data_IF_032293674515
#
_entry.id   IF_032293674515
#
_cell.length_a   1.000
_cell.length_b   1.000
_cell.length_c   1.000
_cell.angle_alpha   90.00
_cell.angle_beta   90.00
_cell.angle_gamma   90.00
#
_symmetry.space_group_name_H-M   'P 1'
#
loop_
_entity.id
_entity.type
_entity.pdbx_description
1 polymer ?
#
# COMPACT_ATOMS: atom_id res chain seq x y z
N UNK A 1 -24.85 8.08 11.76
CA UNK A 1 -24.82 6.89 11.34
C UNK A 1 -25.77 5.54 11.95
N UNK A 2 -26.45 5.31 10.96
CA UNK A 2 -26.78 3.88 11.07
C UNK A 2 -26.11 3.10 10.20
N UNK A 3 -25.98 1.99 10.77
CA UNK A 3 -25.53 0.96 9.55
C UNK A 3 -26.38 0.11 10.23
N UNK A 4 -27.32 -0.73 9.14
CA UNK A 4 -28.24 -1.78 9.29
C UNK A 4 -27.76 -2.80 8.54
N UNK A 5 -27.89 -4.01 8.69
CA UNK A 5 -28.64 -5.05 7.54
C UNK A 5 -29.59 -5.79 7.38
N UNK A 6 -29.88 -4.73 5.81
CA UNK A 6 -31.90 -5.25 5.61
C UNK A 6 -31.93 -6.10 4.42
N UNK A 7 -32.85 -6.84 4.13
CA UNK A 7 -32.77 -8.02 3.46
C UNK A 7 -31.60 -8.56 2.55
N UNK A 8 -30.74 -8.70 3.04
CA UNK A 8 -29.85 -9.17 3.08
C UNK A 8 -28.69 -8.68 2.34
N UNK A 9 -28.80 -7.33 2.32
CA UNK A 9 -27.89 -6.04 1.85
C UNK A 9 -27.21 -5.01 3.20
N UNK A 10 -26.53 -4.48 2.63
CA UNK A 10 -26.07 -3.84 3.79
C UNK A 10 -26.05 -1.97 3.50
N UNK A 11 -26.69 -1.58 4.23
CA UNK A 11 -27.06 -0.30 4.44
C UNK A 11 -26.24 0.79 5.51
N UNK A 12 -25.62 1.98 4.61
CA UNK A 12 -25.13 2.34 5.61
C UNK A 12 -25.85 4.14 5.38
N UNK A 13 -26.32 4.72 6.40
CA UNK A 13 -26.61 5.96 6.39
C UNK A 13 -25.80 7.00 7.40
N UNK A 14 -25.40 8.06 6.71
CA UNK A 14 -24.77 8.86 7.54
C UNK A 14 -24.73 10.35 7.26
N UNK A 15 -25.01 11.42 8.27
CA UNK A 15 -25.37 12.37 7.36
C UNK A 15 -23.68 13.80 8.04
N UNK A 16 -23.47 14.37 7.44
CA UNK A 16 -22.43 15.60 7.67
C UNK A 16 -22.94 16.19 8.35
N UNK A 17 -22.41 17.10 8.84
CA UNK A 17 -22.50 18.16 9.85
C UNK A 17 -21.40 19.03 9.90
N UNK A 18 -21.79 20.51 9.58
CA UNK A 18 -21.34 21.44 9.89
C UNK A 18 -20.27 21.60 10.86
N UNK A 19 -18.98 22.16 11.07
CA UNK A 19 -18.03 22.35 12.53
C UNK A 19 -17.47 20.62 12.54
N UNK A 20 -18.11 19.68 12.04
CA UNK A 20 -17.35 18.58 12.56
C UNK A 20 -16.21 18.33 11.48
N UNK A 21 -15.32 18.17 12.11
CA UNK A 21 -14.03 17.97 11.30
C UNK A 21 -13.39 16.57 10.75
N UNK A 22 -13.83 15.70 11.39
CA UNK A 22 -13.48 14.46 11.83
C UNK A 22 -14.71 13.34 11.66
N UNK A 23 -14.82 12.52 10.51
CA UNK A 23 -15.88 11.39 10.95
C UNK A 23 -15.21 9.84 11.10
N UNK A 24 -15.78 9.17 11.66
CA UNK A 24 -14.40 7.56 12.16
C UNK A 24 -16.17 6.86 12.20
N UNK A 25 -15.97 5.78 11.74
CA UNK A 25 -16.74 4.72 11.38
C UNK A 25 -16.06 3.31 11.32
N UNK A 26 -15.95 2.61 12.35
CA UNK A 26 -15.61 1.20 12.77
C UNK A 26 -16.66 0.35 12.51
N UNK A 27 -16.25 -0.54 11.33
CA UNK A 27 -17.33 -1.70 10.50
C UNK A 27 -16.29 -2.84 11.16
N UNK A 28 -15.55 -3.27 11.73
CA UNK A 28 -15.12 -4.51 12.42
C UNK A 28 -15.01 -5.41 11.21
N UNK A 29 -15.71 -6.49 11.51
CA UNK A 29 -15.12 -7.62 10.48
C UNK A 29 -16.52 -7.93 9.05
N UNK A 30 -17.20 -6.47 9.24
CA UNK A 30 -18.49 -6.79 8.10
C UNK A 30 -18.49 -7.09 7.11
N UNK A 31 -17.20 -7.11 6.35
CA UNK A 31 -17.15 -7.28 4.61
C UNK A 31 -16.59 -8.77 4.50
N UNK A 32 -16.09 -9.39 5.71
CA UNK A 32 -15.79 -11.06 5.62
C UNK A 32 -16.28 -12.14 5.43
N UNK A 33 -17.43 -11.50 5.69
CA UNK A 33 -18.91 -12.31 5.62
C UNK A 33 -19.40 -12.06 4.52
N UNK A 34 -19.68 -12.96 3.46
CA UNK A 34 -20.33 -13.04 2.43
C UNK A 34 -22.16 -12.82 2.19
N UNK A 35 -22.34 -11.80 3.31
CA UNK A 35 -23.76 -12.09 3.87
C UNK A 35 -24.53 -10.72 2.54
N UNK A 36 -23.68 -9.87 1.97
CA UNK A 36 -24.55 -8.86 1.19
C UNK A 36 -24.87 -9.49 -0.54
N UNK A 37 -25.96 -9.12 -0.80
CA UNK A 37 -26.35 -9.61 -2.44
C UNK A 37 -26.31 -8.02 -2.71
N UNK A 38 -26.42 -6.76 -2.38
CA UNK A 38 -26.35 -5.51 -2.03
C UNK A 38 -26.04 -4.68 -1.45
N UNK A 39 -25.06 -3.40 -1.66
CA UNK A 39 -24.58 -2.52 -0.35
C UNK A 39 -25.41 -0.93 -1.23
N UNK A 40 -26.27 -0.40 -0.03
CA UNK A 40 -26.57 0.76 -0.24
C UNK A 40 -26.00 1.92 1.04
N UNK A 41 -24.93 2.38 0.20
CA UNK A 41 -24.37 3.79 1.10
C UNK A 41 -25.11 5.12 0.77
N UNK A 42 -26.06 5.96 1.70
CA UNK A 42 -26.28 6.61 1.48
C UNK A 42 -25.96 7.81 2.50
N UNK A 43 -25.14 8.38 1.99
CA UNK A 43 -24.53 9.79 2.31
C UNK A 43 -25.04 11.17 1.90
N UNK A 44 -25.61 11.77 3.66
CA UNK A 44 -26.46 13.29 3.40
C UNK A 44 -25.16 14.11 3.57
N UNK A 45 -24.45 14.76 3.05
CA UNK A 45 -23.23 15.61 2.85
C UNK A 45 -24.39 16.89 3.44
N UNK A 46 -24.87 17.37 3.27
CA UNK A 46 -25.70 18.58 3.97
C UNK A 46 -25.19 19.67 3.68
N UNK A 47 -24.23 19.78 2.01
CA UNK A 47 -23.87 21.08 2.09
C UNK A 47 -22.25 20.88 3.01
N UNK A 48 -22.15 19.86 3.17
CA UNK A 48 -20.66 20.10 4.04
C UNK A 48 -19.52 20.51 2.82
N UNK A 49 -18.62 21.47 3.40
CA UNK A 49 -17.74 21.83 2.04
C UNK A 49 -16.57 20.16 2.24
N UNK A 50 -16.39 19.69 1.28
CA UNK A 50 -15.22 18.42 1.21
C UNK A 50 -14.07 19.05 2.22
N UNK A 51 -13.72 20.20 1.65
CA UNK A 51 -11.93 20.58 2.13
C UNK A 51 -12.46 21.10 3.96
N UNK A 52 -13.30 20.74 4.69
CA UNK A 52 -13.80 21.00 5.82
C UNK A 52 -13.78 19.80 6.66
N UNK A 53 -13.88 18.51 6.02
CA UNK A 53 -13.93 17.35 6.61
C UNK A 53 -12.91 16.38 6.13
N UNK A 54 -12.61 15.11 7.09
CA UNK A 54 -12.04 14.35 6.95
C UNK A 54 -13.15 12.73 7.20
N UNK A 55 -13.10 11.82 6.16
CA UNK A 55 -13.85 10.60 6.51
C UNK A 55 -12.94 9.08 6.76
N UNK A 56 -13.16 8.52 8.00
CA UNK A 56 -12.32 7.52 8.01
C UNK A 56 -13.31 6.30 8.31
N UNK A 57 -13.24 5.39 6.91
CA UNK A 57 -13.76 4.34 7.37
C UNK A 57 -12.68 3.09 8.09
N UNK A 58 -12.93 2.07 9.00
CA UNK A 58 -12.13 1.40 9.52
C UNK A 58 -12.78 0.00 9.59
N UNK A 59 -11.79 -1.08 8.61
CA UNK A 59 -12.45 -2.21 8.37
C UNK A 59 -11.33 -3.33 9.38
N UNK A 60 -11.52 -4.47 10.00
CA UNK A 60 -10.94 -4.97 10.63
C UNK A 60 -10.82 -6.40 10.03
N UNK A 61 -12.08 -6.64 8.95
CA UNK A 61 -11.67 -7.95 8.33
C UNK A 61 -10.23 -8.40 7.90
N UNK A 62 -10.13 -9.48 7.79
CA UNK A 62 -8.62 -10.55 7.50
C UNK A 62 -8.37 -10.49 5.75
N UNK A 63 -9.21 -10.82 5.58
CA UNK A 63 -10.12 -10.98 4.48
C UNK A 63 -11.18 -10.35 3.67
N UNK A 64 -11.06 -9.87 2.33
CA UNK A 64 -12.61 -9.14 1.67
C UNK A 64 -12.57 -9.55 0.10
N UNK A 65 -13.79 -10.21 0.23
CA UNK A 65 -13.77 -10.99 -1.22
C UNK A 65 -14.55 -10.29 -2.11
N UNK A 66 -15.26 -9.10 -1.36
CA UNK A 66 -15.84 -8.11 -2.39
C UNK A 66 -16.20 -6.87 -1.45
N UNK A 67 -15.46 -6.15 -1.99
CA UNK A 67 -15.29 -4.78 -1.60
C UNK A 67 -16.99 -3.99 -2.26
N UNK A 68 -17.10 -2.71 -1.57
CA UNK A 68 -18.87 -2.41 -2.11
C UNK A 68 -18.09 -0.92 -2.14
N UNK A 69 -19.23 -0.32 -3.22
CA UNK A 69 -19.22 0.92 -3.65
C UNK A 69 -19.37 1.85 -2.50
N UNK A 70 -18.80 3.33 -2.56
CA UNK A 70 -19.23 4.75 -1.48
C UNK A 70 -19.26 5.85 -2.75
N UNK A 71 -20.24 5.68 -3.98
CA UNK A 71 -20.62 6.06 -4.63
C UNK A 71 -21.00 7.43 -4.50
N UNK A 72 -21.24 8.19 -3.58
CA UNK A 72 -21.94 8.66 -2.59
C UNK A 72 -20.89 9.89 -2.07
N UNK A 73 -19.82 9.43 -2.22
CA UNK A 73 -18.02 10.20 -1.62
C UNK A 73 -17.31 10.48 -3.08
N UNK A 74 -17.94 10.63 -4.01
CA UNK A 74 -17.32 10.88 -4.94
C UNK A 74 -16.33 12.07 -5.17
N UNK A 75 -17.58 13.50 -4.63
CA UNK A 75 -16.72 14.69 -4.49
C UNK A 75 -15.46 15.07 -3.39
N UNK A 76 -15.66 13.83 -2.43
CA UNK A 76 -14.66 13.82 -1.17
C UNK A 76 -13.54 12.79 -1.45
N UNK A 77 -13.35 12.43 -2.30
CA UNK A 77 -12.49 11.18 -3.30
C UNK A 77 -10.82 11.90 -2.36
N UNK A 78 -10.30 13.18 -2.07
CA UNK A 78 -9.56 13.22 -1.47
C UNK A 78 -8.96 13.62 -0.09
N UNK A 79 -10.64 12.85 0.28
CA UNK A 79 -10.73 13.85 2.04
C UNK A 79 -11.22 12.16 2.66
N UNK A 80 -11.21 11.10 1.95
CA UNK A 80 -11.99 9.98 2.52
C UNK A 80 -10.07 8.42 2.72
N UNK A 81 -10.44 7.84 3.68
CA UNK A 81 -9.72 6.96 4.02
C UNK A 81 -10.58 5.62 4.03
N UNK A 82 -10.09 4.49 3.34
CA UNK A 82 -10.46 2.99 3.74
C UNK A 82 -9.41 2.39 4.38
N UNK A 83 -9.11 1.81 5.78
CA UNK A 83 -7.98 1.14 6.14
C UNK A 83 -8.69 -0.32 6.94
N UNK A 84 -7.68 -1.22 6.00
CA UNK A 84 -8.03 -2.22 6.68
C UNK A 84 -6.03 -2.87 7.14
N UNK A 85 -6.02 -2.55 8.60
CA UNK A 85 -4.86 -2.58 9.50
C UNK A 85 -4.58 -4.28 9.36
N UNK A 86 -5.63 -5.27 9.39
CA UNK A 86 -5.54 -6.99 9.65
C UNK A 86 -5.64 -7.63 8.05
N UNK A 87 -6.21 -6.68 6.91
CA UNK A 87 -5.90 -7.31 6.04
C UNK A 87 -4.84 -8.20 5.50
N UNK A 88 -5.13 -9.58 5.19
CA UNK A 88 -4.18 -10.47 4.37
C UNK A 88 -4.96 -10.12 3.10
N UNK A 89 -5.70 -10.21 2.39
CA UNK A 89 -6.46 -10.03 0.99
C UNK A 89 -7.32 -9.19 1.01
N UNK A 90 -7.55 -8.15 -0.30
CA UNK A 90 -8.77 -7.49 -0.77
C UNK A 90 -9.27 -7.60 -2.29
N UNK A 91 -10.41 -7.73 -2.46
CA UNK A 91 -10.95 -8.23 -3.55
C UNK A 91 -12.20 -7.50 -3.90
N UNK A 92 -11.51 -6.37 -5.71
CA UNK A 92 -12.42 -5.18 -5.71
C UNK A 92 -12.86 -5.77 -7.19
N UNK A 93 -14.11 -5.85 -7.43
CA UNK A 93 -14.48 -6.35 -8.55
C UNK A 93 -15.93 -5.65 -8.95
N UNK A 94 -15.75 -4.46 -10.66
CA UNK A 94 -16.46 -4.04 -11.08
C UNK A 94 -17.20 -2.74 -9.93
N UNK A 95 -16.58 -2.27 -9.03
CA UNK A 95 -16.83 -1.24 -8.05
C UNK A 95 -16.18 0.23 -8.08
N UNK A 96 -16.17 0.77 -8.00
CA UNK A 96 -16.27 2.39 -7.77
C UNK A 96 -15.66 2.91 -6.55
N UNK A 97 -14.18 3.05 -6.21
CA UNK A 97 -13.70 3.41 -5.28
C UNK A 97 -13.33 5.04 -5.23
N UNK A 98 -13.81 5.93 -4.40
CA UNK A 98 -13.33 7.43 -4.27
C UNK A 98 -12.55 7.86 -2.83
N UNK A 99 -11.50 7.21 -2.42
CA UNK A 99 -10.73 7.67 -1.54
C UNK A 99 -9.10 6.82 -1.42
N UNK A 100 -8.52 7.04 -0.41
CA UNK A 100 -7.58 6.51 0.03
C UNK A 100 -7.67 5.33 0.52
N UNK A 101 -7.00 4.00 0.02
CA UNK A 101 -6.96 2.62 0.44
C UNK A 101 -5.89 2.08 1.38
N UNK A 102 -5.85 2.29 2.62
CA UNK A 102 -4.54 1.68 3.30
C UNK A 102 -4.60 0.03 3.60
N UNK A 103 -3.98 -0.71 3.40
CA UNK A 103 -3.86 -1.87 3.28
C UNK A 103 -2.85 -2.67 3.54
N UNK A 104 -1.67 -2.24 4.31
CA UNK A 104 -0.29 -2.47 4.30
C UNK A 104 0.03 -3.64 4.14
N UNK A 105 -0.61 -4.79 4.58
CA UNK A 105 -0.01 -6.02 4.83
C UNK A 105 -1.03 -6.81 2.91
N UNK A 106 -1.68 -6.63 2.51
CA UNK A 106 -3.14 -7.37 2.11
C UNK A 106 -2.43 -7.09 0.57
N UNK A 107 -3.13 -8.30 0.14
CA UNK A 107 -2.69 -8.47 -1.21
C UNK A 107 -4.05 -7.82 -2.30
N UNK A 108 -4.04 -7.05 -2.72
CA UNK A 108 -5.10 -5.91 -3.25
C UNK A 108 -5.39 -6.90 -4.90
N UNK A 109 -6.64 -6.96 -5.15
CA UNK A 109 -7.00 -7.34 -6.17
C UNK A 109 -7.94 -6.79 -6.76
N UNK A 110 -7.74 -5.83 -8.17
CA UNK A 110 -8.84 -5.15 -9.01
C UNK A 110 -8.90 -5.15 -9.79
N UNK A 111 -10.43 -5.67 -10.64
CA UNK A 111 -11.06 -6.34 -11.79
C UNK A 111 -11.94 -5.02 -12.17
N UNK A 112 -11.51 -4.34 -12.85
CA UNK A 112 -12.69 -3.72 -13.39
C UNK A 112 -13.27 -2.22 -12.34
N UNK A 113 -13.96 -1.33 -12.88
CA UNK A 113 -14.01 -0.36 -12.04
C UNK A 113 -13.74 1.12 -11.78
N UNK A 114 -14.28 2.20 -11.49
CA UNK A 114 -13.66 3.45 -11.33
C UNK A 114 -12.46 3.80 -10.03
N UNK A 115 -11.52 3.93 -9.97
CA UNK A 115 -10.99 4.27 -8.97
C UNK A 115 -10.54 5.48 -8.82
N UNK A 116 -10.74 6.52 -8.01
CA UNK A 116 -10.24 7.92 -7.76
C UNK A 116 -9.66 8.28 -6.68
N UNK A 117 -8.44 7.56 -6.38
CA UNK A 117 -7.87 8.01 -5.12
C UNK A 117 -6.40 7.00 -4.61
N UNK A 118 -5.73 6.77 -3.65
CA UNK A 118 -4.39 6.54 -3.47
C UNK A 118 -5.13 5.21 -2.93
N UNK A 119 -4.08 4.13 -3.40
CA UNK A 119 -3.83 2.73 -2.78
C UNK A 119 -1.98 2.43 -2.24
N UNK A 120 -2.19 1.97 -0.94
CA UNK A 120 -1.11 1.53 -0.56
C UNK A 120 -1.51 -0.51 0.30
N UNK A 121 -0.60 -0.96 -0.63
CA UNK A 121 -0.68 -2.69 -0.33
C UNK A 121 0.32 -3.31 0.22
N UNK A 122 0.25 -4.70 -0.04
CA UNK A 122 1.45 -5.77 0.22
C UNK A 122 1.78 -5.66 -1.04
N UNK A 123 0.65 -6.31 -1.85
CA UNK A 123 1.11 -6.15 -3.02
C UNK A 123 -0.62 -6.06 -4.06
N UNK A 124 -0.23 -5.46 -5.04
CA UNK A 124 -1.22 -4.91 -6.09
C UNK A 124 -1.09 -5.51 -7.48
N UNK A 125 -2.39 -6.34 -7.81
CA UNK A 125 -3.04 -6.89 -9.43
C UNK A 125 -4.21 -6.35 -9.83
N UNK A 126 -4.01 -5.28 -11.22
CA UNK A 126 -5.28 -4.17 -11.54
C UNK A 126 -5.47 -4.69 -13.09
N UNK A 127 -6.49 -5.26 -13.15
CA UNK A 127 -6.80 -5.61 -14.31
C UNK A 127 -8.33 -4.56 -14.75
N UNK A 128 -8.06 -3.57 -15.99
CA UNK A 128 -9.41 -3.31 -16.32
C UNK A 128 -9.69 -2.01 -15.58
N UNK A 129 -9.22 -1.58 -14.70
CA UNK A 129 -10.05 -0.45 -14.01
C UNK A 129 -10.08 0.71 -14.92
N UNK A 130 -11.09 1.71 -15.38
CA UNK A 130 -11.01 3.18 -15.66
C UNK A 130 -10.47 3.78 -14.41
N UNK A 131 -9.31 4.41 -14.94
CA UNK A 131 -8.60 5.66 -13.97
C UNK A 131 -8.91 6.77 -14.78
N UNK A 132 -9.58 8.03 -13.80
CA UNK A 132 -9.78 8.87 -14.35
C UNK A 132 -8.74 10.49 -13.80
N UNK A 133 -8.21 10.62 -12.46
CA UNK A 133 -7.82 11.33 -11.84
C UNK A 133 -7.38 10.34 -10.85
N UNK A 134 -5.89 10.63 -10.16
CA UNK A 134 -5.79 10.55 -8.77
C UNK A 134 -6.06 11.44 -7.64
N UNK A 135 -7.16 11.23 -6.98
CA UNK A 135 -6.99 12.00 -5.78
C UNK A 135 -6.14 11.80 -4.76
N UNK A 136 -5.70 12.60 -4.21
CA UNK A 136 -4.21 12.61 -3.30
C UNK A 136 -4.67 13.16 -2.16
N UNK A 137 -4.60 12.19 -0.87
CA UNK A 137 -5.74 12.77 0.68
C UNK A 137 -4.90 13.51 0.79
N UNK A 138 -5.58 14.91 1.36
CA UNK A 138 -5.05 15.95 1.77
C UNK A 138 -5.56 16.00 3.12
N UNK A 139 -6.25 15.72 3.69
CA UNK A 139 -7.31 15.50 4.71
C UNK A 139 -6.07 15.55 5.99
N UNK A 140 -7.10 16.09 7.28
CA UNK A 140 -6.16 16.55 8.46
C UNK A 140 -6.79 15.15 9.20
N UNK A 141 -5.96 14.30 9.88
CA UNK A 141 -6.29 13.32 10.54
C UNK A 141 -6.41 13.51 12.28
N UNK A 142 -7.34 13.36 12.78
CA UNK A 142 -7.15 13.86 14.33
C UNK A 142 -7.25 12.32 15.24
N UNK A 143 -6.62 12.44 16.30
CA UNK A 143 -6.56 11.47 17.56
C UNK A 143 -7.72 11.89 18.07
N UNK A 144 -8.36 10.88 19.76
CA UNK A 144 -9.50 10.87 20.14
C UNK A 144 -9.60 11.80 21.14
N UNK A 145 -8.03 12.67 20.81
CA UNK A 145 -7.81 13.89 21.92
C UNK A 145 -8.22 15.32 21.01
N UNK A 146 -8.53 15.17 19.69
CA UNK A 146 -8.53 15.66 18.79
C UNK A 146 -7.35 16.85 18.78
N UNK A 147 -5.76 15.99 18.63
CA UNK A 147 -5.01 16.60 18.04
C UNK A 147 -4.58 16.14 16.66
N UNK A 148 -3.91 16.95 15.77
CA UNK A 148 -3.26 16.07 14.85
C UNK A 148 -2.48 14.96 14.62
N UNK A 149 -3.06 13.81 14.44
CA UNK A 149 -2.26 12.83 14.36
C UNK A 149 -0.86 12.86 12.46
N UNK A 150 0.22 13.14 13.08
CA UNK A 150 0.87 13.29 12.05
C UNK A 150 2.28 11.89 12.08
N UNK A 151 3.03 11.71 11.02
CA UNK A 151 3.71 10.45 11.28
C UNK A 151 4.90 11.09 12.28
N UNK A 152 5.77 12.29 12.10
CA UNK A 152 6.69 12.64 13.04
C UNK A 152 6.51 12.38 14.69
N UNK A 153 5.11 13.01 14.87
CA UNK A 153 5.00 12.71 16.53
C UNK A 153 4.42 11.47 16.24
N UNK A 154 3.95 10.04 15.74
CA UNK A 154 3.90 9.25 15.91
C UNK A 154 5.28 8.35 15.63
N UNK A 155 6.32 8.71 14.95
CA UNK A 155 7.60 7.69 15.01
C UNK A 155 8.68 8.49 16.55
N UNK A 156 8.40 9.75 17.05
CA UNK A 156 8.78 10.04 18.00
C UNK A 156 8.18 9.57 19.31
N UNK A 157 6.90 9.20 19.30
CA UNK A 157 6.69 8.29 20.52
C UNK A 157 6.57 6.79 20.15
N UNK A 158 6.87 6.04 19.29
CA UNK A 158 7.05 4.96 19.30
C UNK A 158 8.61 4.77 19.21
N UNK A 159 9.72 5.12 19.32
CA UNK A 159 11.17 4.99 18.81
C UNK A 159 12.10 5.69 20.23
N UNK A 160 11.40 6.50 20.74
CA UNK A 160 11.88 7.19 21.85
C UNK A 160 13.15 8.24 20.96
N UNK A 161 12.93 9.18 20.87
CA UNK A 161 14.22 9.94 20.80
C UNK A 161 15.09 9.69 22.03
N UNK A 162 16.17 8.29 21.53
CA UNK A 162 17.35 8.64 22.57
C UNK A 162 18.62 9.09 22.42
N UNK A 163 18.11 10.13 21.27
CA UNK A 163 19.40 11.39 21.53
C UNK A 163 18.44 12.32 22.84
N UNK A 164 19.40 11.59 23.86
CA UNK A 164 19.79 12.49 25.37
C UNK A 164 20.72 13.82 24.50
N UNK A 165 19.62 15.17 24.38
CA UNK A 165 20.09 15.83 25.01
C UNK A 165 21.13 16.66 26.24
N UNK A 166 22.51 16.89 25.92
CA UNK A 166 23.35 16.53 26.99
C UNK A 166 22.82 17.41 27.57
N UNK A 167 22.13 17.37 29.38
CA UNK A 167 21.82 18.44 29.97
C UNK A 167 22.82 17.55 31.05
N UNK A 168 23.67 18.41 31.25
CA UNK A 168 24.89 19.01 31.90
C UNK A 168 23.29 18.35 33.58
N UNK A 169 24.11 17.44 34.56
CA UNK A 169 23.77 17.06 35.51
C UNK A 169 24.43 16.39 36.20
N UNK A 170 25.45 16.32 37.17
CA UNK A 170 26.01 15.87 38.44
C UNK A 170 25.38 14.55 39.00
N UNK A 171 26.05 13.25 38.89
CA UNK A 171 26.39 12.64 39.35
C UNK A 171 26.00 13.20 41.19
N UNK A 172 25.09 12.31 41.82
CA UNK A 172 25.45 11.95 43.56
C UNK A 172 24.01 10.67 43.28
N UNK A 173 25.05 9.77 43.56
CA UNK A 173 25.01 8.51 44.23
C UNK A 173 23.54 7.86 44.98
N UNK A 174 22.96 6.51 44.49
CA UNK A 174 22.22 6.41 45.27
C UNK A 174 22.38 4.99 45.52
N UNK A 175 22.73 4.67 46.89
CA UNK A 175 22.84 3.49 47.42
C UNK A 175 21.27 2.72 47.47
N UNK A 176 20.82 1.73 47.31
CA UNK A 176 20.42 0.99 48.37
C UNK A 176 19.77 -0.42 47.83
N UNK A 177 20.74 -1.25 48.44
CA UNK A 177 19.92 -3.16 47.96
C UNK A 177 18.67 -2.95 49.35
N UNK A 178 17.99 -3.65 48.52
CA UNK A 178 16.89 -4.89 49.10
C UNK A 178 17.07 -6.32 48.14
N UNK A 179 17.62 -6.86 48.85
CA UNK A 179 17.46 -8.37 49.12
C UNK A 179 15.56 -9.08 48.50
N UNK A 180 15.95 -10.56 48.53
CA UNK A 180 14.87 -11.47 48.61
C UNK A 180 13.38 -11.56 48.39
N UNK A 181 13.15 -12.59 47.49
CA UNK A 181 12.42 -13.82 47.99
C UNK A 181 11.24 -14.33 47.10
N UNK A 182 10.99 -15.64 47.20
CA UNK A 182 10.21 -16.53 46.69
C UNK A 182 9.73 -16.57 45.35
N UNK A 183 9.65 -18.29 44.30
CA UNK A 183 9.25 -19.35 44.81
C UNK A 183 7.57 -19.18 44.48
N UNK A 184 7.33 -19.95 43.34
CA UNK A 184 6.65 -21.12 43.42
C UNK A 184 6.42 -21.80 41.87
N UNK A 185 6.42 -22.86 42.13
CA UNK A 185 5.94 -23.81 40.86
C UNK A 185 4.80 -24.11 41.06
N UNK A 186 4.05 -24.21 39.46
CA UNK A 186 2.61 -25.00 39.05
C UNK A 186 2.86 -25.12 37.63
N UNK A 187 2.98 -26.77 37.71
CA UNK A 187 3.04 -27.71 36.89
C UNK A 187 1.49 -28.09 36.66
N UNK A 188 1.18 -28.59 35.35
CA UNK A 188 -0.21 -29.56 35.04
C UNK A 188 0.28 -30.16 33.83
N UNK A 189 0.44 -31.52 34.31
CA UNK A 189 0.77 -32.52 32.86
C UNK A 189 -0.76 -33.22 32.34
N UNK A 190 -0.50 -33.75 31.56
CA UNK A 190 -1.25 -34.81 30.84
C UNK A 190 -2.99 -34.15 30.40
N UNK A 191 -3.22 -35.10 29.32
CA UNK A 191 -2.74 -35.83 28.43
C UNK A 191 -4.26 -36.25 27.54
N UNK A 192 -3.75 -37.28 26.59
CA UNK A 192 -4.87 -38.22 25.47
C UNK A 192 -6.10 -37.21 24.84
N UNK A 193 -5.31 -37.51 23.31
CA UNK A 193 -6.05 -39.05 22.63
C UNK A 193 -7.29 -38.99 21.48
N UNK A 194 -7.32 -39.35 20.75
CA UNK A 194 -6.96 -40.12 19.49
C UNK A 194 -7.80 -39.55 18.57
N UNK A 195 -7.57 -40.27 17.06
CA UNK A 195 -8.19 -40.82 16.10
C UNK A 195 -9.23 -40.76 15.33
N UNK A 196 -9.97 -40.54 14.63
CA UNK A 196 -10.04 -41.47 13.49
C UNK A 196 -9.99 -41.11 12.03
N UNK A 197 -10.10 -42.29 11.30
CA UNK A 197 -9.91 -41.89 9.48
C UNK A 197 -10.92 -42.10 8.77
N UNK A 198 -11.23 -42.44 7.81
CA UNK A 198 -12.17 -43.03 6.27
C UNK A 198 -12.84 -42.02 5.66
N UNK A 199 -13.71 -42.01 4.17
CA UNK A 199 -12.94 -42.95 2.99
C UNK A 199 -13.17 -42.67 2.20
N UNK A 200 -12.36 -42.46 0.91
CA UNK A 200 -12.69 -42.70 -0.52
C UNK A 200 -14.00 -42.62 -1.49
N UNK A 201 -14.16 -41.76 -1.91
CA UNK A 201 -14.61 -42.06 -3.63
C UNK A 201 -14.01 -41.53 -4.49
N UNK A 202 -13.70 -42.45 -5.73
CA UNK A 202 -13.32 -42.76 -7.06
C UNK A 202 -14.34 -41.96 -7.76
N UNK A 203 -13.96 -41.15 -9.03
CA UNK A 203 -15.31 -41.67 -10.77
C UNK A 203 -14.09 -41.30 -11.19
N UNK A 204 -14.05 -42.45 -12.62
CA UNK A 204 -13.17 -42.12 -13.84
C UNK A 204 -14.01 -41.66 -14.88
N UNK A 205 -13.59 -41.41 -15.76
CA UNK A 205 -14.10 -41.48 -16.99
C UNK A 205 -13.56 -40.74 -18.27
N UNK A 206 -12.76 -40.85 -18.84
CA UNK A 206 -12.61 -40.81 -20.32
C UNK A 206 -13.11 -39.34 -21.21
N UNK A 207 -12.39 -38.62 -22.17
CA UNK A 207 -12.15 -39.25 -23.42
C UNK A 207 -11.65 -38.28 -24.27
N UNK A 208 -11.09 -38.92 -25.03
CA UNK A 208 -9.75 -39.29 -26.16
C UNK A 208 -9.67 -37.67 -27.15
N UNK A 209 -8.57 -37.00 -27.61
CA UNK A 209 -8.69 -37.13 -29.18
C UNK A 209 -7.12 -36.64 -29.28
N UNK A 210 -6.53 -37.39 -29.49
CA UNK A 210 -5.78 -37.49 -31.10
C UNK A 210 -5.47 -36.52 -32.09
N UNK A 211 -4.59 -35.59 -31.95
CA UNK A 211 -3.75 -36.16 -33.56
C UNK A 211 -2.42 -35.09 -33.80
N UNK A 212 -1.32 -35.74 -33.75
CA UNK A 212 -1.00 -35.11 -35.07
C UNK A 212 0.02 -33.70 -34.79
N UNK A 213 1.37 -33.11 -35.08
CA UNK A 213 2.18 -33.97 -36.42
C UNK A 213 3.74 -33.81 -35.87
N UNK A 214 4.77 -34.64 -36.52
CA UNK A 214 5.64 -34.97 -36.59
C UNK A 214 6.14 -33.46 -37.01
N UNK A 215 7.35 -33.22 -37.02
CA UNK A 215 8.83 -33.37 -38.09
C UNK A 215 10.05 -32.50 -37.30
N UNK A 216 11.08 -33.26 -37.03
CA UNK A 216 12.71 -33.41 -37.76
C UNK A 216 13.39 -32.15 -36.90
N UNK A 217 14.49 -33.05 -36.33
CA UNK A 217 15.39 -33.38 -36.58
C UNK A 217 16.72 -31.84 -37.07
N UNK A 218 18.07 -32.09 -36.53
CA UNK A 218 18.85 -32.44 -36.08
C UNK A 218 19.88 -31.95 -35.86
N UNK A 219 21.52 -32.53 -35.43
CA UNK A 219 22.64 -32.17 -35.33
C UNK A 219 23.03 -31.32 -34.00
N UNK A 220 23.36 -31.91 -33.08
CA UNK A 220 25.23 -32.08 -32.81
C UNK A 220 25.84 -30.78 -32.19
N UNK A 221 27.20 -30.83 -31.45
CA UNK A 221 27.77 -31.80 -30.79
C UNK A 221 28.65 -30.87 -29.45
N UNK A 222 29.22 -30.76 -28.73
CA UNK A 222 30.47 -30.90 -27.97
C UNK A 222 30.23 -30.27 -26.84
N UNK A 223 30.01 -31.06 -25.43
CA UNK A 223 32.14 -31.00 -24.76
C UNK A 223 32.49 -29.73 -24.33
N UNK A 224 33.24 -30.22 -23.04
CA UNK A 224 33.71 -29.48 -22.14
C UNK A 224 33.64 -28.63 -21.44
N UNK A 225 33.84 -28.15 -20.04
CA UNK A 225 35.16 -28.81 -18.99
C UNK A 225 34.84 -28.17 -17.66
N UNK A 226 35.23 -29.24 -17.04
CA UNK A 226 35.34 -28.95 -15.54
C UNK A 226 35.74 -27.96 -14.68
N UNK A 227 35.27 -28.46 -13.21
CA UNK A 227 36.25 -27.40 -12.71
C UNK A 227 35.88 -26.17 -11.70
N UNK A 228 35.36 -25.52 -10.63
CA UNK A 228 36.14 -26.22 -9.29
C UNK A 228 35.64 -25.53 -8.43
N UNK A 229 35.52 -26.27 -7.04
CA UNK A 229 35.10 -25.84 -5.64
C UNK A 229 35.83 -24.31 -5.35
N UNK A 230 35.49 -23.82 -4.25
CA UNK A 230 35.85 -23.12 -3.47
C UNK A 230 34.79 -22.30 -2.63
N UNK A 231 34.42 -22.85 -1.28
CA UNK A 231 33.63 -22.00 -0.37
C UNK A 231 34.86 -20.94 0.14
N UNK A 232 34.03 -19.89 0.75
CA UNK A 232 34.51 -18.54 1.17
C UNK A 232 33.95 -17.98 2.49
N UNK A 233 33.99 -18.82 3.44
CA UNK A 233 33.25 -18.49 4.53
C UNK A 233 33.77 -16.84 5.15
N UNK A 234 33.25 -16.17 4.50
CA UNK A 234 33.61 -14.54 4.94
C UNK A 234 32.63 -14.02 6.15
N UNK A 235 32.40 -14.09 7.39
CA UNK A 235 32.01 -13.33 8.77
C UNK A 235 32.52 -12.14 8.30
N UNK A 236 31.79 -11.42 7.96
CA UNK A 236 31.96 -9.60 7.47
C UNK A 236 31.18 -9.28 8.89
N UNK A 237 31.67 -8.70 9.53
CA UNK A 237 31.83 -7.50 11.09
C UNK A 237 30.37 -6.73 10.72
N UNK A 238 29.16 -6.84 11.24
CA UNK A 238 28.40 -5.94 11.06
C UNK A 238 28.96 -4.24 10.94
N UNK A 239 28.55 -3.42 10.30
CA UNK A 239 28.97 -2.55 10.28
C UNK A 239 27.90 -1.55 11.38
N UNK A 240 28.52 -1.46 12.51
CA UNK A 240 27.63 -0.27 13.73
C UNK A 240 27.52 1.12 12.56
N UNK A 241 26.58 2.19 12.47
CA UNK A 241 26.36 2.84 11.97
C UNK A 241 25.97 2.84 10.62
N UNK A 242 24.41 2.03 10.33
CA UNK A 242 24.06 2.36 9.41
C UNK A 242 23.69 3.55 9.34
N UNK A 243 23.60 5.16 7.82
CA UNK A 243 23.39 6.25 7.89
C UNK A 243 21.98 6.27 7.74
N UNK A 244 21.13 7.00 8.51
CA UNK A 244 20.04 7.46 8.05
C UNK A 244 19.48 7.62 6.59
N UNK A 245 18.93 6.89 5.98
CA UNK A 245 18.53 7.01 4.45
C UNK A 245 17.92 8.81 4.58
N UNK A 246 18.95 9.75 3.90
CA UNK A 246 18.31 11.16 3.96
C UNK A 246 17.36 11.49 3.42
N UNK A 247 16.41 10.76 2.96
CA UNK A 247 15.05 11.01 2.00
C UNK A 247 14.10 11.14 2.92
N UNK A 248 14.15 11.69 4.08
CA UNK A 248 12.83 11.78 5.32
C UNK A 248 13.24 13.50 5.47
N UNK A 249 14.65 14.21 5.26
CA UNK A 249 15.00 15.60 5.59
C UNK A 249 14.21 16.76 5.04
N UNK A 250 13.42 16.32 4.28
CA UNK A 250 12.71 17.25 3.28
C UNK A 250 13.49 18.01 2.43
N UNK A 251 14.59 17.51 2.40
CA UNK A 251 15.36 18.81 1.89
C UNK A 251 15.07 19.59 0.38
N UNK A 252 14.02 18.74 -0.70
CA UNK A 252 13.68 19.06 -1.92
C UNK A 252 12.49 19.26 -2.17
N UNK A 253 11.28 18.66 -0.96
CA UNK A 253 9.97 18.41 -1.24
C UNK A 253 9.24 19.11 0.03
N UNK A 254 8.46 20.08 -0.71
CA UNK A 254 7.72 20.23 0.60
C UNK A 254 6.96 18.96 1.53
N UNK A 255 7.23 18.91 2.74
CA UNK A 255 6.79 17.49 4.05
C UNK A 255 5.64 18.78 4.65
N UNK A 256 4.44 19.17 3.63
CA UNK A 256 3.75 19.71 4.33
C UNK A 256 2.75 18.72 5.09
N UNK A 257 2.17 19.15 5.81
CA UNK A 257 1.41 18.92 7.23
C UNK A 257 0.97 17.23 6.81
N UNK A 258 0.80 16.98 5.53
CA UNK A 258 0.07 15.71 5.20
C UNK A 258 0.16 14.50 6.32
N UNK A 259 -0.43 13.77 7.03
CA UNK A 259 0.36 12.30 7.57
C UNK A 259 0.85 11.18 6.48
N UNK A 260 0.54 11.16 5.62
CA UNK A 260 1.08 10.10 4.56
C UNK A 260 2.75 10.32 4.20
N UNK A 261 3.02 11.94 4.26
CA UNK A 261 4.58 12.09 4.42
C UNK A 261 5.02 11.92 2.54
N UNK A 262 6.03 11.30 2.37
CA UNK A 262 6.30 11.25 0.65
C UNK A 262 5.64 10.13 -0.02
N UNK A 263 5.07 9.40 0.86
CA UNK A 263 3.84 8.39 -0.11
C UNK A 263 2.48 9.18 -0.54
N UNK A 264 2.73 10.57 -0.28
CA UNK A 264 1.47 11.48 -0.57
C UNK A 264 1.52 11.37 -1.93
N UNK A 265 2.89 11.41 -2.56
CA UNK A 265 3.34 11.77 -4.34
C UNK A 265 2.67 10.73 -4.73
N UNK A 266 2.38 9.69 -4.57
CA UNK A 266 2.14 8.35 -5.34
C UNK A 266 0.35 8.51 -5.21
N UNK A 267 0.18 7.61 -6.56
CA UNK A 267 -1.34 7.46 -6.28
C UNK A 267 -1.60 5.59 -6.41
N UNK A 268 -0.13 4.78 -6.23
CA UNK A 268 0.07 3.57 -6.44
C UNK A 268 1.22 3.48 -5.58
N UNK A 269 1.36 2.53 -4.33
CA UNK A 269 2.29 2.51 -3.49
C UNK A 269 2.37 0.78 -3.13
N UNK A 270 2.74 0.03 -3.53
CA UNK A 270 2.95 -0.95 -3.37
C UNK A 270 4.52 -2.00 -2.48
N UNK A 271 4.27 -2.85 -1.12
CA UNK A 271 5.42 -2.82 -0.58
C UNK A 271 5.98 -3.92 -1.21
N UNK A 272 5.71 -5.16 -2.69
CA UNK A 272 6.49 -5.96 -2.97
C UNK A 272 5.94 -5.73 -4.34
N UNK A 273 4.94 -6.62 -4.84
CA UNK A 273 4.59 -6.72 -6.64
C UNK A 273 3.65 -5.82 -7.03
N UNK A 274 3.65 -4.78 -7.90
CA UNK A 274 2.76 -4.00 -8.59
C UNK A 274 2.27 -4.82 -10.09
N UNK A 275 1.77 -5.59 -10.19
CA UNK A 275 0.98 -5.87 -12.15
C UNK A 275 -0.23 -5.43 -12.43
N UNK A 276 0.17 -4.76 -13.45
CA UNK A 276 -1.45 -3.95 -13.91
C UNK A 276 -1.28 -4.40 -15.44
N UNK A 277 -2.53 -4.66 -15.94
CA UNK A 277 -2.72 -4.86 -17.51
C UNK A 277 -3.73 -4.15 -18.25
N UNK A 278 -3.53 -3.21 -19.53
CA UNK A 278 -5.03 -2.78 -20.00
C UNK A 278 -5.76 -1.96 -19.14
N UNK A 279 -4.84 -0.38 -18.31
CA UNK A 279 -5.75 -0.20 -17.62
C UNK A 279 -4.51 1.37 -17.56
N UNK A 280 -4.52 2.64 -16.78
CA UNK A 280 -4.05 3.67 -16.85
C UNK A 280 -3.80 4.26 -15.01
N UNK A 281 -2.73 4.07 -14.54
CA UNK A 281 -2.52 4.62 -13.59
C UNK A 281 -1.97 6.08 -13.31
N UNK A 282 -2.87 6.93 -12.98
CA UNK A 282 -3.37 8.46 -13.61
C UNK A 282 -2.33 9.47 -12.69
N UNK A 283 -1.96 8.49 -11.66
CA UNK A 283 -0.56 9.01 -10.69
C UNK A 283 0.59 8.05 -10.76
N UNK A 284 1.49 8.50 -10.02
CA UNK A 284 3.04 7.98 -9.73
C UNK A 284 2.39 6.53 -9.31
N UNK A 285 3.49 5.65 -9.51
CA UNK A 285 3.63 4.22 -8.48
C UNK A 285 4.99 4.16 -7.94
N UNK A 286 5.23 3.39 -6.94
CA UNK A 286 6.05 2.85 -6.31
C UNK A 286 6.00 1.70 -5.90
N UNK A 287 6.83 0.69 -6.28
CA UNK A 287 6.56 -0.61 -6.34
C UNK A 287 8.00 -1.49 -5.61
N UNK A 288 8.00 -2.47 -4.59
CA UNK A 288 9.63 -2.48 -3.67
C UNK A 288 10.14 -3.26 -4.64
N UNK A 289 9.60 -4.55 -5.14
CA UNK A 289 10.40 -5.12 -5.91
C UNK A 289 9.62 -5.34 -7.17
N UNK A 290 8.67 -5.89 -8.04
CA UNK A 290 8.18 -5.55 -9.20
C UNK A 290 7.21 -4.88 -9.56
N UNK A 291 7.58 -4.08 -10.86
CA UNK A 291 6.60 -3.01 -11.60
C UNK A 291 6.45 -4.20 -12.60
N UNK A 292 5.22 -4.28 -12.99
CA UNK A 292 4.62 -4.83 -14.29
C UNK A 292 3.65 -4.23 -15.44
N UNK A 293 3.69 -3.84 -15.74
CA UNK A 293 3.01 -2.88 -16.80
C UNK A 293 2.67 -3.42 -18.37
N UNK A 294 1.10 -3.40 -18.35
CA UNK A 294 1.43 -3.33 -20.05
C UNK A 294 0.07 -3.16 -20.44
N UNK A 295 0.74 -2.35 -21.85
CA UNK A 295 -1.63 -1.50 -22.25
C UNK A 295 -1.69 -0.46 -21.28
N UNK A 296 -0.71 0.49 -20.91
CA UNK A 296 -0.60 1.31 -19.15
C UNK A 296 -0.28 2.62 -19.38
N UNK A 297 -1.21 3.34 -18.78
CA UNK A 297 -0.45 4.66 -18.97
C UNK A 297 -0.45 5.27 -17.31
N UNK A 298 1.02 5.97 -17.64
CA UNK A 298 1.42 6.49 -16.08
C UNK A 298 1.72 7.94 -15.82
N UNK A 299 0.78 8.09 -14.82
CA UNK A 299 1.16 9.70 -14.35
C UNK A 299 1.07 10.93 -15.21
N UNK A 300 0.06 10.29 -16.17
CA UNK A 300 -0.96 11.48 -16.96
C UNK A 300 -1.76 12.23 -16.71
N UNK A 301 -1.71 12.20 -15.37
CA UNK A 301 -3.48 13.32 -15.36
C UNK A 301 -2.76 13.98 -13.94
N UNK A 302 -1.83 13.64 -13.46
CA UNK A 302 -1.37 14.64 -11.81
C UNK A 302 -1.20 16.01 -12.26
N UNK A 303 -0.69 16.27 -13.50
CA UNK A 303 -1.02 17.86 -13.94
C UNK A 303 -1.94 18.41 -15.17
N UNK A 304 -3.23 17.69 -14.79
CA UNK A 304 -4.49 18.04 -15.62
C UNK A 304 -4.35 17.63 -16.88
N UNK A 305 -3.52 16.57 -17.28
CA UNK A 305 -3.35 15.82 -18.59
C UNK A 305 -2.25 16.85 -18.95
N UNK A 306 -1.67 17.64 -18.43
CA UNK A 306 -0.72 18.59 -18.85
C UNK A 306 0.91 17.34 -18.96
N UNK A 307 1.32 17.83 -20.46
CA UNK A 307 3.08 16.91 -20.04
C UNK A 307 3.67 17.95 -20.01
N UNK A 308 4.71 17.89 -19.09
CA UNK A 308 5.84 18.81 -18.14
C UNK A 308 7.02 17.80 -18.74
N UNK A 309 7.94 19.07 -19.02
CA UNK A 309 9.41 18.47 -19.27
C UNK A 309 9.90 18.74 -17.67
N UNK A 310 10.91 17.36 -17.28
CA UNK A 310 11.35 17.60 -16.06
C UNK A 310 12.11 18.35 -15.62
N UNK A 311 12.56 19.75 -16.91
CA UNK A 311 13.29 21.25 -16.24
C UNK A 311 12.31 22.00 -16.19
N UNK A 312 10.97 21.89 -16.22
CA UNK A 312 9.78 22.25 -16.38
C UNK A 312 8.85 22.74 -15.05
N UNK A 313 8.77 23.80 -14.60
CA UNK A 313 7.58 23.79 -13.04
C UNK A 313 6.05 23.53 -14.51
N UNK A 314 5.31 22.89 -13.00
CA UNK A 314 5.38 22.67 -11.68
C UNK A 314 6.03 21.36 -11.76
N UNK A 315 6.51 20.36 -12.53
CA UNK A 315 7.76 18.32 -12.51
C UNK A 315 8.58 18.99 -11.59
N UNK A 316 9.31 20.08 -12.35
CA UNK A 316 10.60 20.22 -11.29
C UNK A 316 11.07 20.65 -10.08
N UNK A 317 9.82 21.20 -9.50
CA UNK A 317 9.51 21.96 -8.06
C UNK A 317 8.70 20.73 -7.37
N UNK A 318 8.48 19.61 -8.37
CA UNK A 318 7.51 18.14 -7.76
C UNK A 318 9.01 17.21 -7.41
N UNK A 319 8.12 15.96 -6.91
CA UNK A 319 8.68 14.61 -7.22
C UNK A 319 8.99 14.27 -8.75
N UNK A 320 10.57 14.29 -8.86
CA UNK A 320 11.31 13.97 -9.86
C UNK A 320 10.79 12.91 -10.84
N UNK A 321 10.08 11.52 -10.13
CA UNK A 321 10.16 10.30 -10.45
C UNK A 321 8.64 10.41 -10.89
N UNK A 322 8.15 9.25 -12.38
CA UNK A 322 6.85 9.29 -12.05
C UNK A 322 6.69 7.57 -11.81
N UNK A 323 8.09 6.77 -11.99
CA UNK A 323 7.93 5.45 -11.25
C UNK A 323 9.28 5.53 -10.01
N UNK A 324 9.17 4.19 -9.20
CA UNK A 324 10.08 4.31 -8.20
C UNK A 324 9.98 2.38 -7.75
N UNK A 325 10.76 1.47 -7.92
CA UNK A 325 10.89 0.41 -8.46
C UNK A 325 11.79 -0.63 -8.13
N UNK A 326 11.38 -1.61 -7.97
CA UNK A 326 12.80 -2.80 -7.56
C UNK A 326 13.26 -3.08 -9.34
N UNK A 327 12.51 -4.14 -10.04
CA UNK A 327 12.22 -4.12 -11.43
C UNK A 327 11.38 -3.57 -12.28
N UNK A 328 11.50 -3.17 -13.29
CA UNK A 328 10.49 -2.58 -14.20
C UNK A 328 10.62 -2.85 -15.68
N UNK A 329 8.88 -3.69 -15.66
CA UNK A 329 9.09 -4.15 -16.77
C UNK A 329 7.74 -3.31 -17.28
N UNK A 330 7.98 -2.69 -18.86
CA UNK A 330 7.05 -2.11 -18.96
C UNK A 330 6.97 -2.25 -20.54
N UNK A 331 5.59 -2.60 -21.42
CA UNK A 331 5.25 -2.95 -22.54
C UNK A 331 3.85 -2.17 -23.00
N UNK A 332 4.01 -1.88 -24.32
CA UNK A 332 2.87 -1.25 -25.01
C UNK A 332 2.36 0.25 -23.99
N UNK A 333 3.03 0.50 -23.25
CA UNK A 333 2.87 1.78 -22.28
C UNK A 333 3.34 2.64 -22.35
N UNK A 334 2.79 4.19 -21.34
CA UNK A 334 3.33 5.76 -21.78
C UNK A 334 3.46 5.76 -20.30
N UNK A 335 5.00 6.34 -19.99
CA UNK A 335 4.96 6.90 -19.18
C UNK A 335 5.10 8.34 -19.04
N UNK A 336 4.57 9.38 -18.13
CA UNK A 336 4.59 10.94 -18.62
C UNK A 336 5.34 11.56 -17.10
N UNK A 337 5.01 13.19 -17.56
CA UNK A 337 5.59 13.79 -16.30
C UNK A 337 6.54 13.17 -15.00
N UNK A 338 7.71 12.41 -15.66
CA UNK A 338 8.85 12.13 -14.61
C UNK A 338 10.06 11.00 -15.39
N UNK A 339 10.58 11.00 -14.63
CA UNK A 339 11.56 9.84 -14.73
C UNK A 339 11.68 8.84 -14.09
N UNK A 340 12.40 7.41 -14.28
CA UNK A 340 12.11 6.09 -13.80
C UNK A 340 13.73 6.36 -12.86
N UNK A 341 13.14 5.73 -11.41
CA UNK A 341 14.40 4.86 -10.62
C UNK A 341 14.04 3.65 -10.39
N UNK A 342 15.06 2.81 -10.27
CA UNK A 342 15.22 1.20 -10.49
C UNK A 342 16.14 0.96 -9.46
N UNK A 343 16.00 -0.38 -8.37
CA UNK A 343 17.06 -1.04 -7.58
C UNK A 343 17.53 -1.86 -8.58
N UNK A 344 17.05 -2.83 -9.06
CA UNK A 344 17.66 -4.45 -9.57
C UNK A 344 17.60 -4.20 -11.17
N UNK A 345 16.66 -4.19 -11.91
CA UNK A 345 16.53 -4.34 -13.52
C UNK A 345 15.61 -3.59 -14.34
N UNK A 346 16.32 -2.95 -15.77
CA UNK A 346 15.02 -2.37 -16.26
C UNK A 346 15.56 -2.61 -17.53
N UNK A 347 15.80 -3.64 -18.02
CA UNK A 347 16.28 -4.28 -19.48
C UNK A 347 15.14 -5.02 -20.21
N UNK A 348 14.12 -5.14 -19.70
CA UNK A 348 12.56 -5.02 -20.19
C UNK A 348 11.60 -3.72 -20.22
N UNK A 349 12.30 -2.86 -20.04
CA UNK A 349 11.91 -1.37 -20.65
C UNK A 349 12.24 -0.32 -22.01
N UNK A 350 10.57 -0.58 -22.44
CA UNK A 350 10.92 -0.28 -24.34
C UNK A 350 11.54 0.38 -24.31
N UNK A 351 12.56 0.26 -25.85
CA UNK A 351 13.51 1.23 -25.60
C UNK A 351 13.32 3.10 -26.26
N UNK A 352 12.08 2.61 -27.02
CA UNK A 352 11.56 3.97 -27.58
C UNK A 352 10.56 4.76 -26.41
N UNK A 353 10.16 3.84 -25.32
CA UNK A 353 9.66 5.11 -24.41
C UNK A 353 11.19 5.28 -23.38
N UNK A 354 12.00 4.64 -23.40
CA UNK A 354 13.36 5.11 -22.72
C UNK A 354 13.82 6.45 -23.19
N UNK A 355 14.09 6.15 -24.32
CA UNK A 355 14.25 8.06 -25.24
C UNK A 355 13.07 8.75 -24.89
N UNK A 356 12.07 8.77 -25.04
CA UNK A 356 11.08 9.40 -24.98
C UNK A 356 11.33 10.35 -23.73
N UNK A 357 11.33 9.53 -22.62
CA UNK A 357 11.16 9.70 -20.96
C UNK A 357 12.70 11.13 -21.34
N UNK A 358 14.01 10.52 -21.70
CA UNK A 358 15.35 11.10 -21.71
C UNK A 358 15.35 12.23 -22.67
N UNK A 359 14.56 12.15 -23.76
CA UNK A 359 14.51 13.47 -24.46
C UNK A 359 13.44 14.47 -24.09
N UNK A 360 12.42 13.91 -22.90
CA UNK A 360 11.81 14.83 -22.04
C UNK A 360 12.34 15.71 -21.31
N UNK A 361 13.72 15.42 -20.49
CA UNK A 361 15.20 15.81 -20.17
C UNK A 361 14.50 15.27 -18.50
N UNK A 362 13.87 13.86 -18.44
CA UNK A 362 14.14 13.40 -17.08
C UNK A 362 14.84 12.15 -17.23
N UNK A 363 15.04 11.63 -16.02
CA UNK A 363 16.35 10.43 -15.49
C UNK A 363 15.57 8.89 -15.62
N UNK A 364 16.32 7.97 -16.62
CA UNK A 364 15.99 6.79 -16.18
C UNK A 364 17.59 6.40 -15.14
N UNK A 365 16.95 5.80 -14.14
CA UNK A 365 18.84 5.70 -13.21
C UNK A 365 18.20 4.52 -12.24
N UNK A 366 19.37 3.98 -12.37
CA UNK A 366 19.87 3.01 -10.67
C UNK A 366 20.22 3.21 -9.30
N UNK A 367 18.99 3.75 -8.95
CA UNK A 367 18.97 4.10 -7.53
C UNK A 367 18.05 3.91 -6.26
N UNK A 368 18.46 3.26 -4.83
CA UNK A 368 17.57 3.19 -4.18
C UNK A 368 17.02 4.43 -3.66
N UNK A 369 16.36 5.26 -4.36
CA UNK A 369 15.83 6.93 -3.94
C UNK A 369 14.81 6.98 -2.60
N UNK A 370 14.02 5.05 -2.19
CA UNK A 370 13.15 5.32 -1.11
C UNK A 370 13.10 3.85 -0.22
N UNK A 371 13.85 4.14 0.68
CA UNK A 371 13.66 3.30 1.55
C UNK A 371 12.25 2.53 2.22
N UNK A 372 11.48 1.55 1.05
CA UNK A 372 10.56 0.69 1.29
C UNK A 372 10.06 0.16 2.55
N UNK A 373 10.78 -0.79 3.50
CA UNK A 373 10.92 -1.29 4.70
C UNK A 373 10.72 0.11 5.78
N UNK A 374 11.33 1.26 5.97
CA UNK A 374 10.51 2.33 6.80
C UNK A 374 9.57 2.61 6.36
N UNK A 375 9.16 2.74 5.03
CA UNK A 375 8.07 3.63 4.74
C UNK A 375 6.77 2.36 4.70
N UNK A 376 7.14 1.50 4.69
CA UNK A 376 5.53 0.47 4.90
C UNK A 376 5.50 0.13 6.59
N UNK A 377 6.46 0.34 7.51
CA UNK A 377 6.41 0.32 8.55
C UNK A 377 5.51 1.26 8.89
N UNK A 378 5.95 2.61 9.12
CA UNK A 378 5.17 3.75 9.16
C UNK A 378 3.76 3.51 8.28
N UNK A 379 3.40 2.79 7.56
CA UNK A 379 2.24 2.72 7.04
C UNK A 379 1.48 1.74 7.58
N UNK A 380 2.22 0.96 7.99
CA UNK A 380 1.12 0.01 9.05
C UNK A 380 1.04 0.88 10.52
N UNK A 381 1.91 1.67 10.85
CA UNK A 381 1.83 2.26 12.22
C UNK A 381 0.84 3.25 12.11
N UNK A 382 0.28 4.16 11.00
CA UNK A 382 -0.72 4.59 10.56
C UNK A 382 -2.09 4.13 10.70
N UNK A 383 -2.16 2.71 10.05
CA UNK A 383 -3.12 2.09 10.14
C UNK A 383 -3.60 1.58 10.81
N UNK A 384 -2.57 1.16 11.63
CA UNK A 384 -2.97 0.98 13.01
C UNK A 384 -3.59 1.56 14.08
N UNK A 385 -3.20 2.80 14.34
CA UNK A 385 -3.42 4.20 14.98
C UNK A 385 -4.82 4.70 14.39
N UNK A 386 -5.06 4.87 13.54
CA UNK A 386 -6.44 5.09 12.78
C UNK A 386 -7.53 3.96 13.17
N UNK A 387 -7.16 2.52 13.39
CA UNK A 387 -8.07 1.51 13.96
C UNK A 387 -8.56 1.80 15.14
N UNK A 388 -7.77 2.95 16.05
CA UNK A 388 -8.18 3.00 17.53
C UNK A 388 -8.55 4.08 17.97
N UNK A 389 -9.28 4.54 16.52
CA UNK A 389 -10.05 6.11 16.43
C UNK A 389 -11.56 5.41 16.75
N UNK A 390 -12.20 6.45 17.81
CA UNK A 390 -13.04 6.20 18.30
C UNK A 390 -14.57 6.69 17.61
N UNK A 391 -15.09 5.42 17.21
CA UNK A 391 -16.11 5.90 15.90
C UNK A 391 -16.94 7.02 16.42
N UNK A 392 -17.35 7.96 15.62
CA UNK A 392 -18.22 9.04 15.87
C UNK A 392 -19.06 9.12 14.61
N UNK A 393 -18.82 8.22 13.70
CA UNK A 393 -19.82 8.49 12.45
C UNK A 393 -21.64 8.00 12.76
N UNK A 394 -21.49 7.25 13.88
CA UNK A 394 -23.11 6.57 14.64
C UNK A 394 -23.52 7.64 15.24
N UNK A 395 -24.49 8.64 14.40
CA UNK A 395 -25.53 9.37 15.44
C UNK A 395 -26.46 8.91 14.73
#
# INVERSE_FOLDING_TARGET
GQSKIEWGGLKVTFGLSEGVKQYVMNFGTLLSTEQFTYSNINIETNNVNPDDVTIIFNFNDSEVERFISFDGLKDYANRVIYNFPNADYIKIENTNIYGTILAPNAEVIINNGEIKGQIFAQSLSVTWPSLKEVAIFDGKVLDNQGNNLSIKKIISENYGDGDGDETDNDSDNSENDVDDGDDSSVKVDDDNDDEDAEEVEEVDDDDDNDDDDDNNKDDDDDDNEDGDDEDDDNDDEIPKDIPIPSNLDGSTCKIDENPLGITSSFGVFSFNDFKAYNSDVQGRVAAKNILEVTSYHINEKVYNGKEYRCNESPLKDDFPFAIVAGTVTISNSNVINGGITYTNNADKLDRELKKKIMSNGCSVIKDPYLDFDFIEKNINVISRQLSTLKDNGAV
#
